data_IF_321006326396
#
_entry.id   IF_321006326396
#
_cell.length_a   1.000
_cell.length_b   1.000
_cell.length_c   1.000
_cell.angle_alpha   90.00
_cell.angle_beta   90.00
_cell.angle_gamma   90.00
#
_symmetry.space_group_name_H-M   'P 1'
#
loop_
_entity.id
_entity.type
_entity.pdbx_description
1 polymer ?
#
# COMPACT_ATOMS: atom_id res chain seq x y z
N UNK A 1 4.47 -7.18 -10.41
CA UNK A 1 5.36 -6.20 -10.74
C UNK A 1 5.79 -6.02 -9.48
N UNK A 2 7.50 -6.68 -9.60
CA UNK A 2 8.13 -6.63 -8.28
C UNK A 2 9.21 -5.18 -8.42
N UNK A 3 8.53 -4.62 -6.90
CA UNK A 3 9.36 -3.25 -6.71
C UNK A 3 11.33 -3.43 -6.58
N UNK A 4 11.17 -2.33 -6.79
CA UNK A 4 13.09 -2.88 -7.11
C UNK A 4 13.57 -2.77 -5.45
N UNK A 5 12.81 -1.89 -4.54
CA UNK A 5 13.16 -1.48 -3.47
C UNK A 5 11.75 -1.39 -2.64
N UNK A 6 11.85 -1.44 -1.03
CA UNK A 6 10.57 -1.38 -0.15
C UNK A 6 10.78 0.37 0.41
N UNK A 7 11.36 1.43 -0.34
CA UNK A 7 11.73 2.45 0.36
C UNK A 7 10.31 3.60 -0.37
N UNK A 8 9.79 4.23 0.46
CA UNK A 8 8.53 5.35 0.87
C UNK A 8 8.05 5.73 -0.63
N UNK A 9 9.40 6.38 -1.26
CA UNK A 9 9.05 7.08 -2.82
C UNK A 9 9.12 6.25 -3.54
N UNK A 10 9.31 4.53 -3.69
CA UNK A 10 9.08 3.53 -4.69
C UNK A 10 7.75 3.34 -4.73
N UNK A 11 7.51 3.00 -3.56
CA UNK A 11 5.97 2.67 -3.02
C UNK A 11 4.83 3.60 -3.49
N UNK A 12 5.27 5.07 -3.13
CA UNK A 12 4.41 6.22 -3.68
C UNK A 12 4.61 6.30 -5.07
N UNK A 13 5.22 6.10 -5.96
CA UNK A 13 5.48 6.29 -7.04
C UNK A 13 4.60 5.11 -7.97
N UNK A 14 4.71 3.92 -7.25
CA UNK A 14 4.26 2.63 -7.86
C UNK A 14 2.69 3.05 -7.67
N UNK A 15 2.32 3.24 -6.25
CA UNK A 15 0.80 3.82 -6.13
C UNK A 15 0.05 4.86 -7.30
N UNK A 16 0.93 5.78 -7.63
CA UNK A 16 0.68 6.70 -8.50
C UNK A 16 0.39 6.40 -10.39
N UNK A 17 1.50 5.79 -10.68
CA UNK A 17 1.70 5.90 -11.53
C UNK A 17 1.61 4.23 -11.97
N UNK A 18 1.48 2.84 -11.41
CA UNK A 18 0.71 1.98 -11.96
C UNK A 18 -0.93 1.74 -11.26
N UNK A 19 -1.08 2.05 -10.16
CA UNK A 19 -3.00 2.19 -10.02
C UNK A 19 -3.75 2.58 -10.01
N UNK A 20 -3.22 4.09 -9.80
CA UNK A 20 -4.45 5.19 -9.97
C UNK A 20 -4.17 5.68 -11.90
N UNK A 21 -3.31 4.82 -12.16
CA UNK A 21 -3.09 5.25 -14.00
C UNK A 21 -4.24 3.85 -14.29
N UNK A 22 -4.60 2.73 -13.65
CA UNK A 22 -5.54 2.16 -13.89
C UNK A 22 -6.88 1.89 -13.23
N UNK A 23 -6.47 1.92 -11.91
CA UNK A 23 -8.41 2.23 -11.39
C UNK A 23 -8.51 3.39 -10.39
N UNK A 24 -7.75 4.60 -10.77
CA UNK A 24 -8.02 5.89 -10.36
C UNK A 24 -7.75 5.81 -9.22
N UNK A 25 -8.30 6.93 -8.27
CA UNK A 25 -7.80 7.42 -6.76
C UNK A 25 -8.21 6.42 -5.97
N UNK A 26 -7.66 5.41 -5.14
CA UNK A 26 -8.55 4.73 -4.00
C UNK A 26 -9.23 5.56 -3.14
N UNK A 27 -10.79 5.18 -2.38
CA UNK A 27 -10.91 6.30 -1.44
C UNK A 27 -10.46 5.75 0.22
N UNK A 28 -10.31 4.31 0.08
CA UNK A 28 -9.39 4.03 1.36
C UNK A 28 -8.32 3.06 0.73
N UNK A 29 -7.24 3.48 1.65
CA UNK A 29 -6.21 2.65 1.84
C UNK A 29 -5.33 1.88 3.49
N UNK A 30 -5.92 0.50 2.80
CA UNK A 30 -5.41 -0.45 4.38
C UNK A 30 -3.70 -1.17 4.23
N UNK A 31 -3.00 -0.36 4.73
CA UNK A 31 -1.43 -1.23 4.76
C UNK A 31 -0.90 -1.57 5.70
N UNK A 32 -0.28 -2.22 5.91
CA UNK A 32 0.53 -3.05 7.47
C UNK A 32 1.49 -1.83 7.85
N UNK A 33 2.20 -2.48 9.11
CA UNK A 33 3.17 -1.04 10.06
C UNK A 33 4.12 -1.40 9.07
N UNK A 34 4.45 -1.66 7.62
CA UNK A 34 5.83 -1.35 7.15
C UNK A 34 6.08 0.37 7.33
N UNK A 35 7.58 0.40 7.06
CA UNK A 35 8.23 1.51 7.25
C UNK A 35 7.97 2.16 6.33
N UNK A 36 8.00 2.01 5.04
CA UNK A 36 7.22 2.49 3.57
C UNK A 36 6.06 3.27 3.69
N UNK A 37 5.14 2.74 4.66
CA UNK A 37 3.48 3.36 4.91
C UNK A 37 3.24 4.25 6.33
N UNK A 38 4.68 3.88 6.85
CA UNK A 38 4.41 5.36 8.16
C UNK A 38 5.59 6.25 7.80
N UNK A 39 6.04 6.15 7.27
CA UNK A 39 6.98 7.53 6.36
C UNK A 39 6.28 8.32 6.34
N UNK A 40 6.52 9.87 6.60
CA UNK A 40 6.08 11.24 6.64
C UNK A 40 6.03 11.53 4.43
N UNK A 41 6.29 10.98 3.61
CA UNK A 41 6.03 10.81 2.19
C UNK A 41 4.52 10.55 2.20
N UNK A 42 4.57 8.90 2.45
CA UNK A 42 3.33 8.56 2.46
C UNK A 42 2.05 9.16 3.16
N UNK A 43 2.42 9.46 4.24
CA UNK A 43 1.42 10.37 5.34
C UNK A 43 0.97 11.65 3.98
N UNK A 44 1.96 12.45 4.05
CA UNK A 44 1.56 13.38 3.37
C UNK A 44 1.08 13.02 1.99
N UNK A 45 1.55 12.20 1.09
CA UNK A 45 0.66 11.67 -0.26
C UNK A 45 -0.72 11.13 -0.09
N UNK A 46 -0.75 10.61 0.87
CA UNK A 46 -2.55 10.14 1.42
C UNK A 46 -3.31 11.23 1.62
N UNK A 47 -3.01 12.37 2.23
CA UNK A 47 -3.44 13.31 2.46
C UNK A 47 -3.94 14.29 1.58
N UNK A 48 -2.22 14.17 0.42
CA UNK A 48 -3.29 14.99 -0.88
C UNK A 48 -4.09 14.38 -1.53
N UNK A 49 -3.70 13.21 -1.69
CA UNK A 49 -4.85 12.60 -2.63
C UNK A 49 -6.87 12.42 -1.74
N UNK A 50 -6.34 13.24 -0.33
CA UNK A 50 -7.62 12.69 0.14
C UNK A 50 -8.09 11.33 0.46
N UNK A 51 -7.47 10.79 0.59
CA UNK A 51 -7.28 9.16 0.74
C UNK A 51 -7.58 8.75 2.38
N UNK A 52 -8.25 7.50 2.74
CA UNK A 52 -8.10 7.51 4.26
C UNK A 52 -6.77 6.13 4.05
N UNK A 53 -5.97 6.64 4.87
CA UNK A 53 -5.07 5.54 5.19
C UNK A 53 -5.49 4.68 6.45
N UNK A 54 -5.70 3.38 6.49
CA UNK A 54 -5.80 2.57 7.60
C UNK A 54 -4.93 1.61 7.90
N UNK A 55 -4.25 1.70 9.13
CA UNK A 55 -2.94 0.93 9.38
C UNK A 55 -3.90 -0.25 10.10
N UNK A 56 -3.17 -1.27 9.49
CA UNK A 56 -3.61 -2.55 10.21
C UNK A 56 -2.48 -2.59 11.54
N UNK A 57 -3.65 -2.75 12.35
CA UNK A 57 -3.40 -3.30 13.75
C UNK A 57 -2.50 -4.76 13.39
N UNK A 58 -1.39 -5.53 14.04
CA UNK A 58 -1.09 -6.72 14.06
C UNK A 58 -2.04 -7.77 14.15
N UNK A 59 -3.14 -7.69 14.03
CA UNK A 59 -4.03 -8.73 14.63
C UNK A 59 -5.69 -8.30 13.73
N UNK A 60 -5.18 -8.29 12.50
CA UNK A 60 -6.26 -7.99 11.40
C UNK A 60 -5.87 -9.67 10.70
N UNK A 61 -5.76 -10.40 10.49
CA UNK A 61 -5.40 -11.75 9.68
C UNK A 61 -6.53 -12.27 8.93
N UNK A 62 -7.73 -11.43 8.86
CA UNK A 62 -8.36 -11.72 7.80
C UNK A 62 -8.32 -10.42 6.49
N UNK A 63 -7.75 -9.34 6.96
CA UNK A 63 -7.46 -8.46 5.74
C UNK A 63 -6.08 -8.61 5.18
N UNK A 64 -4.98 -9.03 6.12
CA UNK A 64 -3.83 -9.44 5.47
C UNK A 64 -4.02 -10.82 5.20
N UNK A 65 -4.62 -11.81 5.39
CA UNK A 65 -4.70 -12.97 5.17
C UNK A 65 -5.30 -13.06 3.00
N UNK A 66 -6.06 -11.51 2.62
CA UNK A 66 -5.89 -11.61 1.63
C UNK A 66 -4.87 -11.03 0.76
N UNK A 67 -4.43 -10.49 1.14
CA UNK A 67 -3.10 -10.16 0.62
C UNK A 67 -1.56 -11.25 0.80
N UNK A 68 -1.57 -11.76 1.57
CA UNK A 68 -0.70 -13.51 2.21
C UNK A 68 -1.02 -14.31 0.82
N UNK A 69 -2.42 -14.66 0.70
CA UNK A 69 -2.97 -15.47 -0.20
C UNK A 69 -2.50 -15.15 -1.87
N UNK A 70 -2.67 -14.03 -2.08
CA UNK A 70 -2.29 -13.35 -3.10
C UNK A 70 -0.74 -13.17 -3.47
N UNK A 71 0.09 -13.00 -2.24
CA UNK A 71 1.59 -13.28 -2.36
C UNK A 71 2.02 -15.09 -2.47
N UNK A 72 1.14 -15.81 -1.72
CA UNK A 72 1.30 -17.53 -1.99
C UNK A 72 1.41 -17.80 -3.08
N UNK A 73 0.34 -17.19 -4.17
CA UNK A 73 -0.03 -17.41 -5.68
C UNK A 73 0.48 -16.89 -6.51
N UNK A 74 1.36 -15.54 -6.41
CA UNK A 74 2.56 -14.83 -6.84
C UNK A 74 3.61 -15.49 -6.87
N UNK A 75 4.03 -16.19 -5.57
CA UNK A 75 5.44 -17.31 -5.35
C UNK A 75 5.35 -18.49 -6.33
N UNK A 76 4.20 -18.89 -6.54
CA UNK A 76 4.03 -19.92 -7.49
C UNK A 76 4.20 -19.92 -8.98
#
# INVERSE_FOLDING_TARGET
MALPDAHASTCATALLYHWMARFGVPEDITSDKGRQFTSSLWTQLIHLLGVEANTTTAYHPQANGMVERLHRQLKT
#
